data_IF_058305928880
#
_entry.id   IF_058305928880
#
_cell.length_a   1.000
_cell.length_b   1.000
_cell.length_c   1.000
_cell.angle_alpha   90.00
_cell.angle_beta   90.00
_cell.angle_gamma   90.00
#
_symmetry.space_group_name_H-M   'P 1'
#
loop_
_entity.id
_entity.type
_entity.pdbx_description
1 polymer ?
#
# COMPACT_ATOMS: atom_id res chain seq x y z
N UNK A 1 -2.83 -1.65 -16.45
CA UNK A 1 -1.93 -0.85 -17.83
C UNK A 1 -0.49 -1.23 -18.00
N UNK A 2 -0.57 -2.04 -19.41
CA UNK A 2 0.27 -2.02 -20.08
C UNK A 2 0.85 -1.51 -20.88
N UNK A 3 2.08 -0.61 -20.51
CA UNK A 3 2.42 -0.07 -21.90
C UNK A 3 2.78 -0.39 -23.22
N UNK A 4 1.97 -0.38 -24.22
CA UNK A 4 2.25 -1.32 -25.92
C UNK A 4 3.70 -0.06 -25.90
N UNK A 5 4.50 -1.32 -26.80
CA UNK A 5 5.37 -0.62 -27.55
C UNK A 5 5.67 0.31 -28.02
N UNK A 6 4.02 0.81 -29.22
CA UNK A 6 3.83 2.24 -30.02
C UNK A 6 3.67 3.05 -29.06
N UNK A 7 3.18 3.39 -27.78
CA UNK A 7 3.22 4.18 -26.63
C UNK A 7 4.50 5.18 -26.54
N UNK A 8 5.08 5.75 -27.61
CA UNK A 8 6.21 6.55 -27.87
C UNK A 8 5.87 7.91 -26.41
N UNK A 9 4.60 8.45 -25.91
CA UNK A 9 4.39 9.65 -25.07
C UNK A 9 4.80 8.87 -23.35
N UNK A 10 4.14 7.55 -23.64
CA UNK A 10 4.30 7.08 -21.80
C UNK A 10 5.64 6.44 -22.31
N UNK A 11 6.80 6.01 -22.87
CA UNK A 11 7.95 5.89 -22.89
C UNK A 11 8.92 7.55 -22.56
N UNK A 12 8.76 8.09 -23.02
CA UNK A 12 9.32 9.53 -22.81
C UNK A 12 9.09 10.18 -21.67
N UNK A 13 7.79 9.74 -21.31
CA UNK A 13 7.57 10.37 -19.62
C UNK A 13 8.53 10.32 -18.30
N UNK A 14 8.28 7.88 -18.65
CA UNK A 14 9.22 7.42 -17.77
C UNK A 14 10.68 7.87 -18.19
N UNK A 15 11.17 8.05 -19.07
CA UNK A 15 12.82 8.80 -19.49
C UNK A 15 12.83 9.90 -18.57
N UNK A 16 12.03 10.79 -18.61
CA UNK A 16 12.41 12.14 -18.25
C UNK A 16 12.01 11.91 -16.71
N UNK A 17 11.26 11.18 -16.02
CA UNK A 17 10.95 10.92 -15.37
C UNK A 17 12.25 10.19 -14.60
N UNK A 18 12.94 8.87 -14.81
CA UNK A 18 14.39 8.48 -14.08
C UNK A 18 15.41 9.77 -14.64
N UNK A 19 15.39 10.48 -15.45
CA UNK A 19 16.49 11.28 -15.91
C UNK A 19 16.30 12.16 -14.92
N UNK A 20 15.40 12.87 -14.53
CA UNK A 20 15.03 13.85 -13.19
C UNK A 20 15.51 13.46 -11.78
N UNK A 21 14.86 12.07 -11.56
CA UNK A 21 14.78 11.35 -10.16
C UNK A 21 16.20 11.08 -9.79
N UNK A 22 17.00 10.21 -10.98
CA UNK A 22 18.02 9.30 -10.41
C UNK A 22 19.60 10.52 -9.99
N UNK A 23 19.66 11.84 -10.88
CA UNK A 23 20.44 12.55 -10.32
C UNK A 23 20.10 13.58 -9.06
N UNK A 24 18.87 13.85 -8.57
CA UNK A 24 17.88 14.35 -7.88
C UNK A 24 18.59 13.42 -6.69
N UNK A 25 18.21 12.26 -6.88
CA UNK A 25 18.47 11.34 -5.31
C UNK A 25 19.90 11.05 -5.59
N UNK A 26 20.36 10.72 -6.12
CA UNK A 26 21.78 9.85 -6.08
C UNK A 26 22.87 11.24 -6.29
N UNK A 27 22.76 12.00 -7.09
CA UNK A 27 23.71 13.25 -7.33
C UNK A 27 23.43 14.36 -5.86
N UNK A 28 22.08 14.75 -5.42
CA UNK A 28 21.80 15.72 -4.60
C UNK A 28 21.37 15.25 -3.28
N UNK A 29 20.31 14.44 -3.30
CA UNK A 29 19.86 14.01 -1.41
C UNK A 29 21.04 13.18 -0.99
N UNK A 30 21.49 12.05 -1.39
CA UNK A 30 22.34 11.14 -0.97
C UNK A 30 23.85 11.83 -0.63
N UNK A 31 24.43 12.72 -1.66
CA UNK A 31 25.67 13.34 -0.94
C UNK A 31 25.35 14.53 0.44
N UNK A 32 24.07 15.13 0.00
CA UNK A 32 23.69 15.98 1.18
C UNK A 32 23.75 14.93 2.84
N UNK A 33 22.54 14.07 2.50
CA UNK A 33 22.76 13.30 3.60
C UNK A 33 23.43 12.57 4.17
N UNK A 34 24.68 12.48 3.28
CA UNK A 34 26.14 11.59 3.83
C UNK A 34 27.38 12.20 4.14
N UNK A 35 27.59 13.44 3.95
CA UNK A 35 29.03 14.07 3.55
C UNK A 35 29.58 13.89 2.71
N UNK A 36 29.03 13.05 1.66
CA UNK A 36 30.14 12.52 0.74
C UNK A 36 30.66 13.10 -0.18
N UNK A 37 31.80 13.59 -0.90
CA UNK A 37 31.65 14.12 -2.14
C UNK A 37 31.13 13.91 -3.46
N UNK A 38 30.70 15.48 -3.90
CA UNK A 38 29.72 14.95 -5.15
C UNK A 38 29.96 13.95 -6.53
N UNK A 39 29.31 12.86 -6.17
CA UNK A 39 29.27 12.27 -7.54
C UNK A 39 28.94 12.53 -8.81
N UNK A 40 29.68 12.90 -9.86
CA UNK A 40 29.08 12.73 -10.98
C UNK A 40 28.86 12.19 -11.78
N UNK A 41 28.68 10.51 -11.69
CA UNK A 41 28.03 9.38 -11.82
C UNK A 41 26.72 10.15 -12.57
N UNK A 42 25.98 10.20 -11.23
CA UNK A 42 24.60 10.07 -11.35
C UNK A 42 24.25 10.84 -12.59
N UNK A 43 24.99 12.19 -12.57
CA UNK A 43 24.64 13.11 -14.25
C UNK A 43 25.09 12.66 -15.20
N UNK A 44 25.90 12.02 -15.90
CA UNK A 44 26.02 10.96 -16.68
C UNK A 44 24.82 9.56 -17.29
N UNK A 45 24.55 9.18 -16.23
CA UNK A 45 23.44 8.32 -15.86
C UNK A 45 22.38 9.21 -16.69
N UNK A 46 21.57 10.63 -15.75
CA UNK A 46 20.52 10.87 -16.13
C UNK A 46 20.64 11.52 -17.92
N UNK A 47 22.24 12.06 -18.30
CA UNK A 47 22.21 12.99 -19.58
C UNK A 47 22.01 11.35 -20.89
N UNK A 48 22.27 10.24 -20.46
CA UNK A 48 22.25 8.83 -21.19
C UNK A 48 20.66 8.80 -21.17
N UNK A 49 20.23 8.53 -19.91
CA UNK A 49 18.44 8.24 -20.37
C UNK A 49 17.87 9.91 -20.78
N UNK A 50 17.89 10.73 -20.89
CA UNK A 50 17.31 11.71 -21.67
C UNK A 50 17.77 11.46 -23.01
N UNK A 51 19.02 11.45 -23.39
CA UNK A 51 19.21 10.95 -24.65
C UNK A 51 18.40 10.33 -25.58
N UNK A 52 18.72 8.92 -24.47
CA UNK A 52 17.86 8.04 -25.37
C UNK A 52 16.16 8.35 -25.44
N UNK A 53 15.80 8.80 -24.18
CA UNK A 53 14.27 9.30 -24.50
C UNK A 53 13.89 10.03 -25.75
N UNK A 54 14.93 10.70 -26.08
CA UNK A 54 14.63 11.98 -27.20
C UNK A 54 14.89 10.97 -28.46
N UNK A 55 16.30 10.21 -28.76
CA UNK A 55 15.99 9.61 -29.81
C UNK A 55 15.63 8.39 -29.84
N UNK A 56 15.83 7.26 -29.20
CA UNK A 56 15.28 5.88 -29.31
C UNK A 56 14.33 6.00 -28.09
N UNK A 57 12.84 6.40 -28.06
CA UNK A 57 12.26 5.72 -26.96
C UNK A 57 11.81 4.80 -26.60
N UNK A 58 11.70 3.72 -27.62
CA UNK A 58 11.15 2.06 -27.86
C UNK A 58 12.60 1.19 -27.43
N UNK A 59 13.89 1.86 -27.16
CA UNK A 59 14.76 1.18 -26.31
C UNK A 59 14.22 1.33 -24.96
N UNK A 60 13.60 2.19 -24.20
CA UNK A 60 13.22 2.54 -22.97
C UNK A 60 12.14 1.30 -22.86
N UNK A 61 11.46 0.84 -23.57
CA UNK A 61 10.21 -0.05 -23.48
C UNK A 61 10.27 -1.16 -22.21
N UNK A 62 11.80 -1.68 -22.56
CA UNK A 62 12.16 -2.80 -21.25
C UNK A 62 12.61 -2.63 -20.14
N UNK A 63 13.23 -1.52 -19.58
CA UNK A 63 13.20 -0.51 -18.92
C UNK A 63 12.26 -0.77 -17.87
N UNK A 64 11.59 0.15 -18.96
CA UNK A 64 9.83 0.92 -18.23
C UNK A 64 9.00 -0.02 -17.98
N UNK A 65 8.81 -2.05 -18.98
CA UNK A 65 8.04 -2.60 -18.51
C UNK A 65 8.37 -3.46 -17.02
N UNK A 66 9.93 -3.35 -17.11
CA UNK A 66 10.07 -3.87 -15.46
C UNK A 66 9.83 -3.16 -14.48
N UNK A 67 10.37 -2.01 -14.65
CA UNK A 67 9.64 -0.95 -13.25
C UNK A 67 8.27 -1.08 -13.63
N UNK A 68 7.55 -0.94 -13.94
CA UNK A 68 6.11 -1.03 -14.06
C UNK A 68 5.54 -2.08 -13.61
N UNK A 69 6.16 -3.42 -14.11
CA UNK A 69 6.12 -4.57 -13.03
C UNK A 69 6.47 -4.81 -11.43
N UNK A 70 7.66 -3.77 -11.31
CA UNK A 70 8.26 -3.51 -9.96
C UNK A 70 7.30 -3.09 -9.22
N UNK A 71 7.06 -1.70 -9.74
CA UNK A 71 5.87 -0.74 -8.87
C UNK A 71 4.60 -1.65 -8.77
N UNK A 72 4.27 -2.42 -9.39
CA UNK A 72 2.88 -2.99 -9.18
C UNK A 72 2.86 -4.16 -7.88
N UNK A 73 4.40 -4.84 -7.76
CA UNK A 73 4.37 -5.89 -6.70
C UNK A 73 4.55 -4.79 -5.82
N UNK A 74 5.48 -3.86 -5.54
CA UNK A 74 5.28 -2.58 -4.23
C UNK A 74 4.16 -1.89 -3.95
N UNK A 75 3.19 -1.64 -5.03
CA UNK A 75 2.16 -1.53 -4.65
C UNK A 75 1.38 -2.40 -4.01
N UNK A 76 1.14 -3.42 -4.24
CA UNK A 76 0.52 -4.64 -3.53
C UNK A 76 1.10 -5.08 -2.53
N UNK A 77 2.00 -4.71 -2.10
CA UNK A 77 3.23 -4.65 -0.42
C UNK A 77 2.63 -3.32 0.33
N UNK A 78 2.40 -2.40 -0.61
CA UNK A 78 2.57 -1.22 -0.01
C UNK A 78 1.09 -1.00 0.87
N UNK A 79 -0.07 -1.70 0.02
CA UNK A 79 -1.48 -1.78 0.29
C UNK A 79 -1.67 -2.42 1.69
N UNK A 80 -0.67 -3.73 1.61
CA UNK A 80 -0.54 -4.52 3.06
C UNK A 80 -0.35 -4.47 4.28
N UNK A 81 0.75 -3.62 4.45
CA UNK A 81 1.84 -2.75 4.59
C UNK A 81 0.55 -1.65 5.29
N UNK A 82 0.18 -0.62 4.56
CA UNK A 82 -1.02 0.28 5.23
C UNK A 82 -2.10 -0.17 5.71
N UNK A 83 -2.01 -1.13 5.89
CA UNK A 83 -3.73 -1.91 6.16
C UNK A 83 -3.20 -2.32 7.02
N UNK A 84 -2.34 -3.56 7.41
CA UNK A 84 -1.53 -3.58 8.57
C UNK A 84 -1.11 -2.51 9.76
N UNK A 85 -0.35 -1.98 8.93
CA UNK A 85 -0.65 -1.03 10.41
C UNK A 85 -1.25 0.14 10.76
N UNK A 86 -2.58 0.18 9.60
CA UNK A 86 -4.13 0.69 10.30
C UNK A 86 -4.70 -0.20 11.55
N UNK A 87 -4.51 -1.57 11.54
CA UNK A 87 -4.93 -2.31 12.18
C UNK A 87 -4.24 -2.77 13.76
N UNK A 88 -3.19 -2.54 13.61
CA UNK A 88 -2.36 -2.27 14.66
C UNK A 88 -2.32 -1.00 15.49
N UNK A 89 -2.58 -0.08 14.74
CA UNK A 89 -2.50 1.43 15.26
C UNK A 89 -3.93 1.44 15.73
N UNK A 90 -4.92 1.26 15.02
CA UNK A 90 -6.17 1.96 15.21
C UNK A 90 -6.88 1.03 15.59
N UNK A 91 -7.31 -0.42 14.97
CA UNK A 91 -8.05 -1.46 15.28
C UNK A 91 -7.81 -2.04 16.56
N UNK A 92 -6.26 -2.95 16.90
CA UNK A 92 -5.64 -3.50 18.15
C UNK A 92 -5.61 -2.52 19.48
N UNK A 93 -5.64 -1.06 19.62
CA UNK A 93 -5.87 -0.59 20.65
C UNK A 93 -7.10 -0.26 21.04
N UNK A 94 -8.12 -0.47 20.02
CA UNK A 94 -9.34 -0.14 20.25
C UNK A 94 -10.16 -1.19 20.98
N UNK A 95 -9.82 -2.29 20.50
CA UNK A 95 -10.09 -3.31 21.23
C UNK A 95 -9.19 -3.77 22.40
N UNK A 96 -8.16 -3.50 22.78
CA UNK A 96 -7.81 -3.67 23.77
C UNK A 96 -8.02 -2.63 24.67
N UNK A 97 -8.56 -1.25 24.53
CA UNK A 97 -9.00 -0.24 25.32
C UNK A 97 -10.58 -1.18 25.75
N UNK A 98 -11.61 -1.50 25.01
CA UNK A 98 -12.77 -2.07 25.17
C UNK A 98 -12.55 -2.88 25.95
N UNK A 99 -11.71 -4.53 25.49
CA UNK A 99 -11.20 -5.66 26.54
C UNK A 99 -11.06 -5.26 28.14
N UNK A 100 -10.24 -3.78 28.08
CA UNK A 100 -9.64 -3.56 29.99
C UNK A 100 -11.18 -3.10 30.06
N UNK A 101 -12.02 -2.21 29.68
CA UNK A 101 -13.19 -1.87 29.90
C UNK A 101 -14.35 -2.48 30.35
N UNK A 102 -14.12 -4.03 29.97
CA UNK A 102 -15.05 -4.99 29.91
C UNK A 102 -15.99 -4.61 29.06
N UNK A 103 -16.53 -4.13 28.52
CA UNK A 103 -17.40 -3.97 27.28
C UNK A 103 -17.32 -5.14 25.90
N UNK A 104 -15.91 -5.20 25.90
CA UNK A 104 -16.27 -6.85 25.47
C UNK A 104 -17.33 -7.41 25.54
N UNK A 105 -18.56 -8.06 24.84
CA UNK A 105 -19.29 -9.04 25.60
C UNK A 105 -18.82 -10.50 24.61
N UNK A 106 -17.55 -10.66 24.94
CA UNK A 106 -17.13 -11.99 24.31
C UNK A 106 -17.48 -12.93 25.28
N UNK A 107 -18.31 -13.94 25.76
CA UNK A 107 -18.31 -14.77 26.60
C UNK A 107 -17.59 -16.38 25.67
N UNK A 108 -16.42 -16.17 26.70
CA UNK A 108 -15.49 -17.08 26.09
C UNK A 108 -15.99 -18.93 26.64
N UNK A 109 -16.93 -18.98 27.44
CA UNK A 109 -17.95 -20.00 27.91
C UNK A 109 -18.94 -19.42 28.03
N UNK A 110 -20.24 -20.57 27.37
CA UNK A 110 -21.23 -20.46 28.02
C UNK A 110 -22.15 -19.78 29.20
N UNK A 111 -22.82 -19.20 29.96
CA UNK A 111 -23.05 -18.53 31.23
C UNK A 111 -23.71 -19.58 32.04
N UNK A 112 -24.07 -20.42 31.34
CA UNK A 112 -25.08 -21.93 31.94
C UNK A 112 -24.78 -22.99 30.85
N UNK A 113 -24.40 -24.10 31.47
CA UNK A 113 -24.67 -25.48 30.69
C UNK A 113 -23.31 -25.43 29.28
N UNK A 114 -23.38 -26.49 28.59
CA UNK A 114 -22.34 -27.06 27.46
C UNK A 114 -23.21 -26.33 26.66
N UNK A 115 -23.93 -25.42 26.43
CA UNK A 115 -24.61 -24.74 24.90
C UNK A 115 -24.41 -23.14 25.27
N UNK A 116 -24.07 -22.37 23.83
CA UNK A 116 -24.15 -21.08 24.44
C UNK A 116 -25.94 -20.64 23.60
N UNK A 117 -26.69 -21.52 23.50
CA UNK A 117 -27.70 -21.11 23.10
C UNK A 117 -28.95 -20.54 24.56
N UNK A 118 -28.73 -19.03 24.13
CA UNK A 118 -29.92 -18.70 25.45
C UNK A 118 -31.52 -19.27 24.90
N UNK A 119 -31.77 -20.01 25.61
CA UNK A 119 -33.91 -20.06 25.42
C UNK A 119 -34.50 -19.06 25.34
N UNK A 120 -34.83 -18.89 24.38
CA UNK A 120 -35.94 -17.90 24.43
C UNK A 120 -36.69 -17.34 25.55
N UNK A 121 -36.90 -16.82 26.58
CA UNK A 121 -38.30 -16.55 27.56
C UNK A 121 -39.44 -16.85 26.45
N UNK A 122 -40.31 -17.79 27.31
CA UNK A 122 -41.24 -17.88 26.10
C UNK A 122 -42.35 -16.95 26.50
N UNK A 123 -42.39 -16.23 25.30
CA UNK A 123 -43.78 -15.73 24.45
C UNK A 123 -44.86 -15.15 25.48
N UNK A 124 -45.20 -15.11 26.48
CA UNK A 124 -46.79 -15.15 26.48
C UNK A 124 -47.57 -15.06 25.23
N UNK A 125 -48.23 -16.15 25.22
CA UNK A 125 -49.74 -15.66 23.86
C UNK A 125 -50.32 -14.41 24.10
N UNK A 126 -50.01 -13.17 24.79
CA UNK A 126 -51.02 -12.18 25.08
C UNK A 126 -49.92 -11.14 24.36
N UNK A 127 -48.43 -11.63 24.06
CA UNK A 127 -47.73 -10.46 23.38
C UNK A 127 -47.39 -10.83 22.32
N UNK A 128 -48.15 -11.92 21.34
CA UNK A 128 -48.36 -12.01 20.23
C UNK A 128 -49.65 -11.30 19.62
N UNK A 129 -50.42 -10.58 20.11
CA UNK A 129 -52.04 -10.23 19.82
C UNK A 129 -51.72 -8.43 19.38
N UNK A 130 -50.48 -8.17 19.25
CA UNK A 130 -50.24 -6.67 18.69
C UNK A 130 -48.49 -6.90 18.04
N UNK A 131 -48.53 -7.47 17.03
CA UNK A 131 -46.83 -7.71 16.44
C UNK A 131 -46.08 -6.29 15.79
N UNK A 132 -47.13 -4.96 16.21
CA UNK A 132 -46.88 -3.62 15.96
C UNK A 132 -46.76 -2.71 16.97
#
# INVERSE_FOLDING_TARGET
>A
MFIAADDTPALRRFGWQMAVAWPLLFGLALPWLFGSGWPLWPWFVALTFAALAIVVPRLLYWPARSWLAFSQVMGWINTRIILALLYYVLITPLGVVLRLLGKLDYQRQPASGSSYWQQSDNIAESNMKDPF
#
